data_IF_556442165018
#
_entry.id   IF_556442165018
#
_cell.length_a   1.000
_cell.length_b   1.000
_cell.length_c   1.000
_cell.angle_alpha   90.00
_cell.angle_beta   90.00
_cell.angle_gamma   90.00
#
_symmetry.space_group_name_H-M   'P 1'
#
loop_
_entity.id
_entity.type
_entity.pdbx_description
1 polymer ?
#
# COMPACT_ATOMS: atom_id res chain seq x y z
N UNK A 1 -19.63 -18.83 -37.32
CA UNK A 1 -18.90 -17.29 -36.63
C UNK A 1 -20.02 -17.37 -35.36
N UNK A 2 -21.29 -17.88 -35.02
CA UNK A 2 -21.94 -18.08 -34.28
C UNK A 2 -21.73 -18.49 -32.82
N UNK A 3 -20.78 -19.85 -32.61
CA UNK A 3 -21.01 -20.38 -31.12
C UNK A 3 -19.83 -19.47 -30.50
N UNK A 4 -18.73 -19.05 -30.98
CA UNK A 4 -17.76 -17.82 -30.44
C UNK A 4 -18.57 -16.53 -29.85
N UNK A 5 -19.59 -16.32 -30.54
CA UNK A 5 -20.19 -15.37 -29.50
C UNK A 5 -20.94 -15.39 -28.57
N UNK A 6 -21.96 -16.64 -28.42
CA UNK A 6 -22.64 -17.64 -27.42
C UNK A 6 -21.60 -17.57 -26.20
N UNK A 7 -20.33 -18.16 -26.59
CA UNK A 7 -19.59 -18.53 -25.34
C UNK A 7 -19.11 -16.92 -24.54
N UNK A 8 -18.89 -16.52 -25.57
CA UNK A 8 -18.23 -15.25 -25.12
C UNK A 8 -19.66 -14.66 -23.90
N UNK A 9 -20.67 -14.54 -24.62
CA UNK A 9 -21.86 -13.79 -23.86
C UNK A 9 -22.01 -14.75 -22.42
N UNK A 10 -21.50 -15.92 -22.65
CA UNK A 10 -22.06 -17.01 -21.09
C UNK A 10 -20.51 -16.26 -20.63
N UNK A 11 -19.80 -16.37 -20.73
CA UNK A 11 -18.57 -15.91 -19.89
C UNK A 11 -18.16 -14.29 -18.96
N UNK A 12 -19.06 -13.77 -19.95
CA UNK A 12 -19.20 -12.75 -19.61
C UNK A 12 -20.53 -12.31 -18.65
N UNK A 13 -21.48 -12.77 -19.07
CA UNK A 13 -22.52 -13.35 -17.40
C UNK A 13 -22.16 -13.98 -16.52
N UNK A 14 -21.01 -14.67 -16.51
CA UNK A 14 -20.81 -15.22 -15.42
C UNK A 14 -19.32 -14.56 -15.01
N UNK A 15 -18.90 -13.95 -15.40
CA UNK A 15 -17.81 -12.56 -14.86
C UNK A 15 -19.00 -11.67 -14.09
N UNK A 16 -19.47 -11.26 -14.87
CA UNK A 16 -20.83 -10.02 -14.22
C UNK A 16 -21.40 -10.64 -12.53
N UNK A 17 -21.88 -11.88 -12.16
CA UNK A 17 -22.05 -12.59 -11.44
C UNK A 17 -21.53 -12.96 -10.24
N UNK A 18 -20.24 -13.03 -10.87
CA UNK A 18 -18.83 -13.53 -10.27
C UNK A 18 -18.43 -11.98 -9.10
N UNK A 19 -18.41 -10.71 -10.03
CA UNK A 19 -18.35 -9.53 -9.49
C UNK A 19 -19.28 -9.00 -8.64
N UNK A 20 -21.05 -9.31 -8.72
CA UNK A 20 -21.91 -9.15 -7.67
C UNK A 20 -21.58 -10.13 -6.58
N UNK A 21 -21.11 -11.36 -6.53
CA UNK A 21 -20.97 -12.27 -5.48
C UNK A 21 -20.11 -11.72 -4.31
N UNK A 22 -18.59 -11.39 -5.19
CA UNK A 22 -17.39 -10.37 -4.13
C UNK A 22 -18.22 -9.17 -3.45
N UNK A 23 -18.81 -8.57 -4.72
CA UNK A 23 -19.20 -7.32 -4.00
C UNK A 23 -20.39 -7.17 -2.59
N UNK A 24 -21.14 -8.33 -2.85
CA UNK A 24 -22.54 -9.16 -1.76
C UNK A 24 -21.56 -9.51 -0.85
N UNK A 25 -20.43 -10.40 -0.75
CA UNK A 25 -19.69 -10.63 0.27
C UNK A 25 -18.56 -10.30 0.44
N UNK A 26 -17.66 -8.87 0.75
CA UNK A 26 -16.71 -8.54 0.62
C UNK A 26 -16.02 -8.57 1.82
N UNK A 27 -16.35 -9.92 2.84
CA UNK A 27 -15.61 -10.00 3.77
C UNK A 27 -15.69 -11.68 4.35
N UNK A 28 -15.86 -12.01 3.01
CA UNK A 28 -15.92 -14.15 2.96
C UNK A 28 -15.71 -14.61 1.93
N UNK A 29 -14.46 -13.99 0.80
CA UNK A 29 -14.30 -15.20 -0.06
C UNK A 29 -12.53 -14.98 0.41
N UNK A 30 -11.67 -16.03 0.43
CA UNK A 30 -9.94 -16.24 0.93
C UNK A 30 -9.75 -15.36 -0.56
N UNK A 31 -8.38 -15.23 -1.06
CA UNK A 31 -8.35 -14.63 -2.01
C UNK A 31 -7.47 -16.21 -3.11
N UNK A 32 -7.38 -17.13 -2.29
CA UNK A 32 -7.20 -18.44 -2.81
C UNK A 32 -8.47 -19.05 -3.77
N UNK A 33 -9.64 -18.88 -3.24
CA UNK A 33 -10.58 -19.45 -3.52
C UNK A 33 -10.97 -18.49 -4.99
N UNK A 34 -11.25 -17.26 -5.20
CA UNK A 34 -10.92 -16.08 -6.45
C UNK A 34 -10.07 -16.75 -7.41
N UNK A 35 -8.75 -16.86 -6.99
CA UNK A 35 -7.87 -17.67 -8.26
C UNK A 35 -7.83 -18.84 -8.53
N UNK A 36 -8.59 -20.02 -7.69
CA UNK A 36 -9.46 -20.88 -8.56
C UNK A 36 -10.10 -21.10 -9.07
N UNK A 37 -11.42 -20.16 -8.79
CA UNK A 37 -12.62 -20.14 -10.08
C UNK A 37 -12.34 -19.28 -11.30
N UNK A 38 -11.08 -18.13 -11.16
CA UNK A 38 -10.82 -17.86 -12.40
C UNK A 38 -9.85 -18.62 -12.97
N UNK A 39 -9.17 -19.77 -12.73
CA UNK A 39 -8.29 -20.49 -13.71
C UNK A 39 -9.43 -21.68 -14.06
N UNK A 40 -10.65 -21.96 -13.61
CA UNK A 40 -11.36 -22.61 -14.39
C UNK A 40 -12.02 -22.22 -15.41
N UNK A 41 -12.67 -20.90 -15.44
CA UNK A 41 -13.02 -20.15 -16.36
C UNK A 41 -12.37 -19.80 -17.38
N UNK A 42 -10.49 -19.57 -17.47
CA UNK A 42 -9.42 -19.35 -18.08
C UNK A 42 -9.85 -20.84 -19.06
N UNK A 43 -9.83 -22.33 -18.09
CA UNK A 43 -9.95 -23.29 -18.22
C UNK A 43 -10.63 -23.75 -20.13
N UNK A 44 -11.99 -23.29 -19.59
CA UNK A 44 -13.08 -23.05 -20.59
C UNK A 44 -12.92 -22.39 -21.59
N UNK A 45 -11.67 -21.57 -22.08
CA UNK A 45 -12.31 -20.96 -22.91
C UNK A 45 -10.79 -20.86 -23.97
N UNK A 46 -10.01 -21.81 -23.78
CA UNK A 46 -8.75 -22.68 -24.78
C UNK A 46 -8.74 -23.98 -24.91
N UNK A 47 -8.46 -24.31 -26.33
CA UNK A 47 -8.69 -25.93 -26.52
C UNK A 47 -7.18 -26.23 -26.22
N UNK A 48 -6.44 -27.27 -25.21
CA UNK A 48 -5.55 -27.71 -25.06
C UNK A 48 -5.32 -29.02 -26.64
N UNK A 49 -3.75 -29.40 -26.64
CA UNK A 49 -3.61 -30.57 -26.34
C UNK A 49 -2.09 -30.93 -25.98
N UNK A 50 -1.98 -31.43 -24.41
CA UNK A 50 -1.72 -33.58 -24.43
C UNK A 50 -0.75 -33.60 -25.30
N UNK A 51 0.65 -33.82 -24.77
CA UNK A 51 1.34 -33.88 -23.57
C UNK A 51 2.98 -34.12 -23.43
N UNK A 52 3.40 -34.92 -22.60
CA UNK A 52 2.94 -35.73 -21.44
C UNK A 52 4.37 -35.57 -20.66
N UNK A 53 4.03 -36.23 -19.16
CA UNK A 53 5.10 -36.74 -17.80
C UNK A 53 6.32 -36.66 -18.09
N UNK A 54 6.05 -36.76 -16.50
CA UNK A 54 7.21 -37.21 -15.84
C UNK A 54 8.96 -36.19 -16.24
N UNK A 55 9.81 -36.02 -15.18
CA UNK A 55 10.52 -36.77 -14.75
C UNK A 55 11.11 -35.52 -13.41
N UNK A 56 11.28 -35.41 -12.14
CA UNK A 56 12.35 -34.93 -11.59
C UNK A 56 13.55 -34.94 -11.83
N UNK A 57 14.41 -34.71 -12.26
CA UNK A 57 15.64 -34.58 -11.32
C UNK A 57 16.38 -33.68 -11.09
N UNK A 58 16.78 -33.49 -9.59
CA UNK A 58 18.05 -32.28 -9.47
C UNK A 58 18.77 -31.84 -9.99
N UNK A 59 18.54 -30.66 -10.80
CA UNK A 59 19.47 -29.56 -10.96
C UNK A 59 19.64 -28.72 -9.75
N UNK A 60 20.64 -28.18 -9.46
CA UNK A 60 21.23 -27.35 -8.69
C UNK A 60 21.59 -26.14 -9.70
N UNK A 61 20.77 -25.22 -9.70
CA UNK A 61 21.57 -23.83 -10.28
C UNK A 61 20.67 -22.67 -10.24
N UNK A 62 21.53 -21.22 -9.36
CA UNK A 62 20.90 -20.36 -8.30
C UNK A 62 19.38 -20.23 -8.74
N UNK A 63 18.83 -19.65 -7.54
CA UNK A 63 17.60 -18.95 -7.51
C UNK A 63 17.87 -17.88 -7.77
N UNK A 64 16.64 -17.64 -9.37
CA UNK A 64 16.96 -16.14 -9.99
C UNK A 64 16.37 -14.97 -9.04
N UNK A 65 17.65 -14.29 -8.93
CA UNK A 65 16.96 -13.08 -8.26
C UNK A 65 16.04 -11.97 -7.89
N UNK A 66 15.23 -12.43 -8.98
CA UNK A 66 13.60 -12.07 -8.96
C UNK A 66 12.80 -12.81 -8.00
N UNK A 67 13.14 -14.26 -7.01
CA UNK A 67 12.58 -14.76 -6.12
C UNK A 67 12.69 -14.09 -4.78
N UNK A 68 14.11 -13.74 -4.67
CA UNK A 68 14.71 -13.17 -3.45
C UNK A 68 14.17 -11.34 -3.85
N UNK A 69 13.73 -10.82 -4.41
CA UNK A 69 13.30 -9.75 -4.35
C UNK A 69 11.56 -9.88 -4.31
N UNK A 70 10.71 -10.85 -4.10
CA UNK A 70 9.05 -11.42 -4.12
C UNK A 70 9.33 -11.54 -2.20
N UNK A 71 10.37 -12.32 -1.67
CA UNK A 71 10.40 -12.79 -0.30
C UNK A 71 11.20 -11.33 0.57
N UNK A 72 11.59 -10.35 -0.42
CA UNK A 72 12.19 -9.34 0.17
C UNK A 72 10.77 -8.74 1.04
N UNK A 73 11.10 -7.75 2.18
CA UNK A 73 9.73 -7.34 2.89
C UNK A 73 9.52 -6.12 2.39
N UNK A 74 8.06 -5.95 1.09
CA UNK A 74 7.99 -4.91 1.15
C UNK A 74 7.74 -3.59 1.69
N UNK A 75 8.84 -2.87 1.43
CA UNK A 75 9.49 -1.85 2.31
C UNK A 75 8.17 -0.55 1.79
N UNK A 76 7.11 -0.65 2.85
CA UNK A 76 5.80 -0.24 2.43
C UNK A 76 5.26 0.58 4.11
N UNK A 77 6.13 0.81 4.79
CA UNK A 77 6.06 1.40 6.00
C UNK A 77 7.20 1.89 6.55
N UNK A 78 7.84 3.05 5.67
CA UNK A 78 8.43 3.82 6.38
C UNK A 78 7.83 5.79 6.58
N UNK A 79 6.53 5.87 5.24
CA UNK A 79 6.30 7.07 5.27
C UNK A 79 4.98 7.24 5.88
N UNK A 80 4.33 6.45 6.29
CA UNK A 80 3.27 6.01 7.46
C UNK A 80 3.72 6.73 8.95
N UNK A 81 4.95 5.66 9.04
CA UNK A 81 4.78 5.06 10.09
C UNK A 81 5.84 6.76 10.80
N UNK A 82 6.19 7.75 10.04
CA UNK A 82 7.18 8.73 10.70
C UNK A 82 6.20 9.97 10.77
N UNK A 83 5.30 10.02 10.20
CA UNK A 83 4.08 10.63 10.64
C UNK A 83 2.91 10.24 12.14
N UNK A 84 3.20 8.61 12.18
CA UNK A 84 2.64 8.29 13.41
C UNK A 84 3.51 8.52 14.88
N UNK A 85 4.74 8.28 14.31
CA UNK A 85 5.60 8.86 15.50
C UNK A 85 5.77 10.20 15.84
N UNK A 86 5.44 11.11 14.60
CA UNK A 86 5.53 12.16 15.48
C UNK A 86 4.15 12.64 16.15
N UNK A 87 3.04 12.40 15.91
CA UNK A 87 1.90 12.06 16.12
C UNK A 87 1.90 11.90 18.54
N UNK A 88 2.64 10.33 18.00
CA UNK A 88 2.49 9.85 19.42
C UNK A 88 3.36 10.86 20.54
N UNK A 89 4.82 10.79 19.13
CA UNK A 89 5.68 11.75 20.73
C UNK A 89 5.26 13.36 21.12
N UNK A 90 5.20 13.71 19.71
CA UNK A 90 5.09 15.25 19.82
C UNK A 90 3.99 15.91 20.34
N UNK A 91 3.08 15.15 19.99
CA UNK A 91 1.55 15.63 19.90
C UNK A 91 0.36 15.10 20.77
N UNK A 92 1.03 14.08 21.52
CA UNK A 92 0.14 13.21 22.57
C UNK A 92 -1.08 12.47 21.98
N UNK A 93 -0.72 12.16 20.86
CA UNK A 93 -1.22 10.59 20.12
C UNK A 93 -2.57 12.21 19.58
N UNK A 94 -2.41 13.46 19.53
CA UNK A 94 -3.74 14.26 18.68
C UNK A 94 -3.37 14.22 17.32
N UNK A 95 -4.05 13.77 16.38
CA UNK A 95 -4.06 13.41 15.03
C UNK A 95 -4.64 14.34 14.50
N UNK A 96 -5.49 15.65 14.65
CA UNK A 96 -5.99 16.39 15.03
C UNK A 96 -5.26 17.64 14.72
N UNK A 97 -4.54 17.95 15.48
CA UNK A 97 -3.30 18.79 15.88
C UNK A 97 -2.06 18.78 14.68
N UNK A 98 -1.86 17.66 15.51
CA UNK A 98 -0.38 16.73 13.66
C UNK A 98 -0.98 17.48 12.41
N UNK A 99 -2.10 17.24 11.91
CA UNK A 99 -2.53 17.73 10.79
C UNK A 99 -3.07 19.17 10.58
N UNK A 100 -3.26 19.92 11.53
CA UNK A 100 -3.89 21.16 11.68
C UNK A 100 -2.57 21.96 10.91
N UNK A 101 -1.67 21.54 12.32
CA UNK A 101 -0.28 22.11 11.76
C UNK A 101 0.57 22.21 10.71
N UNK A 102 0.28 20.59 10.13
CA UNK A 102 1.23 20.43 8.90
C UNK A 102 0.28 21.70 7.48
N UNK A 103 -0.87 21.45 8.12
CA UNK A 103 -1.79 22.48 7.13
C UNK A 103 -1.55 23.91 6.58
N UNK A 104 -0.79 24.14 8.12
CA UNK A 104 -0.71 25.50 8.60
C UNK A 104 0.90 25.76 7.99
N UNK A 105 1.80 24.27 8.32
CA UNK A 105 2.95 25.03 7.71
C UNK A 105 3.11 24.72 6.02
N UNK A 106 2.30 23.97 5.09
CA UNK A 106 1.87 24.00 4.09
C UNK A 106 1.41 25.31 3.49
N UNK A 107 0.97 25.91 4.12
CA UNK A 107 0.23 27.28 3.84
C UNK A 107 1.73 28.57 4.07
N UNK A 108 2.64 28.32 4.33
CA UNK A 108 4.01 29.34 4.46
C UNK A 108 4.65 29.42 3.34
N UNK A 109 5.54 30.49 3.10
CA UNK A 109 6.42 30.82 1.72
C UNK A 109 7.39 30.14 2.08
N UNK A 110 7.94 30.31 3.58
CA UNK A 110 9.35 30.07 3.58
C UNK A 110 9.39 28.93 4.71
N UNK A 111 10.57 28.43 4.50
CA UNK A 111 11.03 27.71 5.77
C UNK A 111 11.65 28.23 7.12
N UNK A 112 12.01 29.51 6.96
CA UNK A 112 11.88 30.23 8.20
C UNK A 112 10.88 30.92 9.10
N UNK A 113 9.67 31.08 8.19
CA UNK A 113 8.20 31.18 8.49
C UNK A 113 7.92 30.37 9.12
N UNK A 114 8.01 28.85 8.26
CA UNK A 114 7.32 27.64 9.17
C UNK A 114 8.26 26.90 10.77
N UNK A 115 9.90 27.53 10.79
CA UNK A 115 10.27 27.20 11.59
C UNK A 115 9.63 27.86 12.90
N UNK A 116 9.79 29.59 12.71
CA UNK A 116 9.59 30.31 13.67
C UNK A 116 7.98 30.32 14.27
N UNK A 117 6.99 29.83 13.14
CA UNK A 117 5.55 28.91 13.39
C UNK A 117 5.36 27.76 14.70
N UNK A 118 6.68 26.87 13.87
CA UNK A 118 6.86 26.04 15.35
C UNK A 118 6.74 26.08 16.87
N UNK A 119 8.21 27.27 16.76
CA UNK A 119 9.21 27.73 17.81
C UNK A 119 7.80 28.52 18.72
N UNK A 120 7.23 29.51 17.95
CA UNK A 120 6.50 30.42 18.84
C UNK A 120 5.10 30.14 18.66
N UNK A 121 4.65 29.73 18.07
CA UNK A 121 2.91 28.96 18.34
C UNK A 121 3.14 27.48 18.55
N UNK A 122 3.50 26.58 18.30
CA UNK A 122 3.17 25.26 18.33
C UNK A 122 4.15 24.36 19.84
N UNK A 123 5.64 24.95 19.65
CA UNK A 123 5.97 24.81 21.15
C UNK A 123 5.35 25.12 22.15
N UNK A 124 5.25 26.22 22.37
CA UNK A 124 4.66 26.29 23.59
C UNK A 124 3.23 25.80 24.46
N UNK A 125 2.91 25.49 23.23
CA UNK A 125 1.53 24.18 23.72
C UNK A 125 1.77 22.87 24.03
N UNK A 126 3.02 22.55 23.33
CA UNK A 126 3.55 21.22 23.95
C UNK A 126 4.67 21.42 24.52
N UNK A 127 4.62 19.83 25.67
CA UNK A 127 6.08 19.43 26.33
C UNK A 127 6.64 18.71 25.59
N UNK A 128 8.24 19.12 24.55
CA UNK A 128 9.05 18.56 23.90
C UNK A 128 10.42 19.20 24.52
N UNK A 129 10.74 19.00 25.81
CA UNK A 129 11.87 19.25 27.05
C UNK A 129 12.65 18.08 26.63
N UNK A 130 11.84 16.97 27.08
CA UNK A 130 12.90 15.60 26.72
C UNK A 130 12.22 14.74 25.48
N UNK A 131 11.52 15.58 24.71
CA UNK A 131 11.71 14.86 23.44
C UNK A 131 12.64 15.15 22.02
N UNK A 132 13.90 15.81 22.17
CA UNK A 132 14.46 16.71 20.99
C UNK A 132 14.80 16.01 20.27
N UNK A 133 15.17 14.39 20.16
CA UNK A 133 15.41 13.86 19.17
C UNK A 133 14.33 13.97 18.35
N UNK A 134 12.92 13.40 18.53
CA UNK A 134 11.51 13.71 18.22
C UNK A 134 11.64 14.92 17.11
N UNK A 135 11.81 15.95 18.26
CA UNK A 135 11.50 17.34 17.75
C UNK A 135 12.70 17.48 16.27
N UNK A 136 14.26 17.22 16.83
CA UNK A 136 14.49 17.05 15.09
C UNK A 136 14.73 16.43 14.27
N UNK A 137 14.42 15.18 14.36
CA UNK A 137 13.49 14.31 13.27
C UNK A 137 11.95 15.53 12.86
N UNK A 138 11.36 15.95 13.20
CA UNK A 138 10.28 16.51 12.96
C UNK A 138 10.50 18.06 12.46
N UNK A 139 11.71 18.24 12.74
CA UNK A 139 11.99 19.85 12.21
C UNK A 139 12.16 19.37 10.64
N UNK A 140 13.62 18.06 10.93
CA UNK A 140 14.04 17.92 9.54
C UNK A 140 13.30 17.23 8.79
N UNK A 141 11.90 16.64 8.53
CA UNK A 141 10.85 16.44 8.02
C UNK A 141 10.10 18.03 7.57
N UNK A 142 9.99 18.69 8.56
CA UNK A 142 9.39 20.40 7.56
C UNK A 142 10.31 20.52 6.84
N UNK A 143 11.92 20.53 6.94
CA UNK A 143 12.69 21.14 5.83
C UNK A 143 12.57 20.23 4.56
N UNK A 144 12.52 18.87 4.78
CA UNK A 144 12.10 18.36 3.25
C UNK A 144 11.16 18.96 2.69
N UNK A 145 9.94 19.49 3.38
CA UNK A 145 8.88 19.92 2.77
C UNK A 145 9.19 21.23 1.61
N UNK A 146 10.28 22.24 2.31
CA UNK A 146 10.14 23.59 1.47
C UNK A 146 11.33 23.09 0.60
N UNK A 147 12.35 22.57 0.59
CA UNK A 147 13.83 22.01 -0.45
C UNK A 147 13.12 21.39 -1.47
N UNK A 148 11.36 20.92 -1.53
CA UNK A 148 10.91 20.19 -2.67
C UNK A 148 10.28 21.11 -4.06
#
# INVERSE_FOLDING_TARGET
MEEKKIIQNTAEQDLMSLAHEILRNRNRMNLDDIHAKAANIVALTSPKPIGEEVVSPTVEAPLTGLEEALLAPVLEVEFETISIDFIQHLFEGSNVDFQRVMSMLKSKETLEEAKQFIENHIQPDYDWSDKQKEFDAFMSHVETLFDS
#
